data_IF_232074550656
#
_entry.id   IF_232074550656
#
_cell.length_a   1.000
_cell.length_b   1.000
_cell.length_c   1.000
_cell.angle_alpha   90.00
_cell.angle_beta   90.00
_cell.angle_gamma   90.00
#
_symmetry.space_group_name_H-M   'P 1'
#
loop_
_entity.id
_entity.type
_entity.pdbx_description
1 polymer ?
#
# COMPACT_ATOMS: atom_id res chain seq x y z
N UNK A 1 38.45 2.57 -18.65
CA UNK A 1 39.70 1.95 -19.32
C UNK A 1 38.64 0.46 -19.85
N UNK A 2 37.74 0.60 -21.04
CA UNK A 2 37.27 -0.43 -22.05
C UNK A 2 36.74 -2.17 -21.26
N UNK A 3 35.25 -2.02 -21.12
CA UNK A 3 35.30 -3.34 -20.80
C UNK A 3 34.76 -3.67 -22.12
N UNK A 4 35.61 -4.40 -23.13
CA UNK A 4 35.20 -5.27 -24.50
C UNK A 4 34.31 -6.22 -24.57
N UNK A 5 33.12 -6.07 -24.96
CA UNK A 5 32.35 -6.79 -25.02
C UNK A 5 33.43 -7.79 -26.03
N UNK A 6 33.13 -9.47 -25.49
CA UNK A 6 34.11 -10.46 -25.86
C UNK A 6 32.81 -11.68 -26.66
N UNK A 7 32.60 -10.87 -28.00
CA UNK A 7 32.22 -11.90 -29.34
C UNK A 7 32.78 -12.62 -29.73
N UNK A 8 34.33 -13.26 -29.08
CA UNK A 8 35.17 -13.71 -29.95
C UNK A 8 35.06 -15.17 -29.29
N UNK A 9 34.83 -16.07 -30.24
CA UNK A 9 35.15 -17.67 -29.97
C UNK A 9 36.93 -17.76 -29.61
N UNK A 10 37.75 -16.71 -29.30
CA UNK A 10 38.76 -16.74 -29.60
C UNK A 10 39.30 -16.51 -27.74
N UNK A 11 40.22 -17.89 -27.17
CA UNK A 11 40.93 -18.10 -26.14
C UNK A 11 42.19 -16.48 -26.23
N UNK A 12 41.64 -16.23 -24.89
CA UNK A 12 42.48 -15.10 -24.23
C UNK A 12 43.55 -15.14 -24.43
N UNK A 13 44.22 -16.58 -23.95
CA UNK A 13 45.70 -16.80 -23.40
C UNK A 13 46.75 -17.14 -24.44
N UNK A 14 45.62 -17.78 -25.52
CA UNK A 14 46.45 -17.91 -26.93
C UNK A 14 45.95 -17.94 -28.46
N UNK A 15 44.81 -17.09 -27.75
CA UNK A 15 43.99 -16.68 -29.38
C UNK A 15 43.65 -17.98 -30.18
N UNK A 16 43.63 -19.02 -29.85
CA UNK A 16 42.24 -20.38 -30.03
C UNK A 16 41.50 -20.46 -29.99
N UNK A 17 40.66 -21.24 -31.14
CA UNK A 17 39.35 -21.11 -30.89
C UNK A 17 39.07 -21.95 -30.08
N UNK A 18 37.83 -21.55 -29.31
CA UNK A 18 36.88 -21.69 -27.76
C UNK A 18 36.11 -22.77 -28.05
N UNK A 19 35.72 -23.85 -28.33
CA UNK A 19 34.92 -25.17 -28.53
C UNK A 19 34.28 -25.58 -27.32
N UNK A 20 32.78 -26.05 -27.25
CA UNK A 20 32.06 -26.36 -25.84
C UNK A 20 32.38 -27.29 -25.67
N UNK A 21 32.86 -27.82 -23.89
CA UNK A 21 33.27 -28.68 -23.46
C UNK A 21 31.57 -29.65 -23.12
N UNK A 22 31.85 -31.29 -23.55
CA UNK A 22 30.96 -31.91 -23.30
C UNK A 22 29.45 -31.33 -22.48
N UNK A 23 29.74 -30.93 -21.04
CA UNK A 23 28.86 -30.00 -20.11
C UNK A 23 27.93 -29.22 -20.64
N UNK A 24 28.47 -28.36 -21.71
CA UNK A 24 27.44 -27.15 -22.24
C UNK A 24 28.02 -25.93 -20.91
N UNK A 25 29.18 -26.19 -20.09
CA UNK A 25 28.85 -25.04 -18.86
C UNK A 25 30.15 -24.49 -19.03
N UNK A 26 30.96 -25.15 -19.98
CA UNK A 26 32.66 -24.62 -20.41
C UNK A 26 32.70 -24.37 -21.69
N UNK A 27 33.37 -23.19 -22.00
CA UNK A 27 34.53 -23.17 -22.70
C UNK A 27 36.10 -23.69 -22.94
N UNK A 28 36.47 -25.07 -23.78
CA UNK A 28 37.91 -25.51 -23.54
C UNK A 28 38.43 -24.94 -24.99
N UNK A 29 39.81 -24.33 -24.63
CA UNK A 29 40.11 -23.99 -25.95
C UNK A 29 40.94 -25.17 -26.74
N UNK A 30 40.92 -25.15 -27.90
CA UNK A 30 41.36 -26.58 -28.36
C UNK A 30 42.90 -26.58 -28.53
N UNK A 31 43.77 -25.33 -28.43
CA UNK A 31 45.35 -25.06 -28.61
C UNK A 31 46.45 -25.52 -27.29
N UNK A 32 45.25 -24.88 -25.89
CA UNK A 32 46.17 -24.19 -24.82
C UNK A 32 45.37 -25.37 -23.97
N UNK A 33 44.25 -26.23 -24.15
CA UNK A 33 43.32 -26.51 -22.91
C UNK A 33 42.56 -25.59 -21.90
N UNK A 34 42.67 -24.57 -22.12
CA UNK A 34 42.39 -23.17 -20.89
C UNK A 34 40.33 -23.13 -21.27
N UNK A 35 40.71 -23.39 -20.04
CA UNK A 35 38.68 -23.65 -19.35
C UNK A 35 38.10 -22.24 -18.97
N UNK A 36 36.83 -21.84 -20.03
CA UNK A 36 36.34 -20.78 -19.61
C UNK A 36 34.87 -21.39 -19.02
N UNK A 37 34.60 -20.76 -17.87
CA UNK A 37 33.53 -21.48 -17.99
C UNK A 37 32.21 -19.93 -18.46
N UNK A 38 31.29 -21.15 -18.69
CA UNK A 38 30.21 -20.01 -19.55
C UNK A 38 29.01 -19.31 -18.76
N UNK A 39 29.43 -18.73 -17.96
CA UNK A 39 28.53 -17.92 -17.55
C UNK A 39 27.26 -17.69 -18.34
N UNK A 40 26.26 -18.55 -18.57
CA UNK A 40 25.15 -18.04 -19.71
C UNK A 40 24.62 -16.68 -18.95
N UNK A 41 24.70 -15.55 -19.73
CA UNK A 41 24.29 -14.49 -19.24
C UNK A 41 22.53 -14.32 -19.80
N UNK A 42 21.97 -14.45 -18.44
CA UNK A 42 20.83 -14.40 -18.85
C UNK A 42 20.05 -12.88 -19.02
N UNK A 43 19.33 -13.32 -19.87
CA UNK A 43 18.98 -11.98 -20.77
C UNK A 43 18.18 -11.54 -19.82
N UNK A 44 18.54 -9.59 -20.20
CA UNK A 44 17.75 -8.95 -19.15
C UNK A 44 16.53 -9.12 -19.15
N UNK A 45 15.24 -8.54 -18.07
CA UNK A 45 13.85 -8.16 -18.14
C UNK A 45 13.33 -7.64 -19.98
N UNK A 46 14.25 -6.85 -20.35
CA UNK A 46 14.38 -6.02 -21.33
C UNK A 46 14.22 -6.70 -22.69
N UNK A 47 15.67 -7.60 -22.59
CA UNK A 47 15.44 -8.71 -23.71
C UNK A 47 14.45 -9.60 -23.98
N UNK A 48 14.27 -10.09 -23.35
CA UNK A 48 12.80 -10.88 -22.99
C UNK A 48 11.58 -10.11 -23.48
N UNK A 49 11.34 -9.27 -22.91
CA UNK A 49 10.29 -8.60 -23.30
C UNK A 49 10.56 -8.13 -25.13
N UNK A 50 11.71 -7.72 -25.91
CA UNK A 50 11.66 -7.59 -27.21
C UNK A 50 12.02 -8.68 -27.73
N UNK A 51 11.95 -10.07 -27.12
CA UNK A 51 11.92 -11.17 -27.41
C UNK A 51 10.73 -11.92 -27.45
N UNK A 52 10.22 -11.71 -26.72
CA UNK A 52 8.05 -11.92 -26.80
C UNK A 52 7.43 -10.87 -27.92
N UNK A 53 8.18 -9.97 -28.70
CA UNK A 53 7.60 -8.92 -29.71
C UNK A 53 8.05 -9.66 -30.86
N UNK A 54 9.30 -10.44 -31.24
CA UNK A 54 9.67 -10.97 -32.34
C UNK A 54 8.81 -11.91 -32.65
N UNK A 55 8.59 -13.27 -32.10
CA UNK A 55 8.05 -14.64 -32.36
C UNK A 55 6.65 -14.45 -32.90
N UNK A 56 6.26 -13.70 -33.23
CA UNK A 56 5.04 -13.58 -34.39
C UNK A 56 6.02 -13.96 -35.90
N UNK A 57 7.19 -13.57 -35.69
CA UNK A 57 7.61 -13.57 -37.67
C UNK A 57 9.16 -14.15 -36.98
N UNK A 58 9.07 -15.51 -37.82
CA UNK A 58 10.23 -15.95 -38.76
C UNK A 58 11.22 -16.53 -37.65
N UNK A 59 11.00 -17.29 -36.55
CA UNK A 59 11.58 -18.11 -35.81
C UNK A 59 11.13 -19.47 -35.76
N UNK A 60 12.55 -20.89 -36.54
CA UNK A 60 11.89 -21.99 -36.49
C UNK A 60 11.64 -22.69 -35.15
N UNK A 61 11.11 -22.12 -33.87
CA UNK A 61 10.61 -22.82 -32.73
C UNK A 61 9.65 -23.98 -32.99
N UNK A 62 8.75 -23.80 -34.20
CA UNK A 62 7.14 -24.36 -34.20
C UNK A 62 7.24 -26.05 -34.15
N UNK A 63 8.65 -26.50 -34.02
CA UNK A 63 8.64 -28.33 -33.94
C UNK A 63 9.17 -28.98 -32.81
N UNK A 64 8.96 -28.36 -31.67
CA UNK A 64 9.33 -29.49 -30.43
C UNK A 64 7.84 -29.51 -29.60
N UNK A 65 7.48 -30.65 -29.27
CA UNK A 65 6.35 -30.89 -28.41
C UNK A 65 6.35 -30.38 -27.33
N UNK A 66 6.01 -29.80 -27.02
CA UNK A 66 6.29 -28.78 -26.04
C UNK A 66 5.86 -29.46 -24.92
N UNK A 67 6.46 -29.45 -23.52
CA UNK A 67 5.70 -29.55 -22.18
C UNK A 67 4.96 -28.59 -22.51
N UNK A 68 3.72 -28.86 -22.07
CA UNK A 68 2.57 -27.46 -21.48
C UNK A 68 2.84 -26.87 -20.37
N UNK A 69 2.87 -25.12 -20.97
CA UNK A 69 2.67 -24.22 -20.30
C UNK A 69 2.99 -23.97 -18.99
N UNK A 70 1.86 -25.28 -18.73
CA UNK A 70 1.84 -25.40 -16.85
C UNK A 70 2.54 -26.57 -16.53
N UNK A 71 3.34 -26.99 -17.53
CA UNK A 71 4.74 -28.04 -16.96
C UNK A 71 6.09 -27.03 -17.04
N UNK A 72 6.00 -26.38 -17.73
CA UNK A 72 7.00 -25.02 -17.68
C UNK A 72 6.58 -24.22 -16.70
N UNK A 73 5.88 -23.76 -16.34
CA UNK A 73 5.46 -23.09 -14.80
C UNK A 73 5.62 -23.53 -13.93
N UNK A 74 6.07 -25.51 -13.61
CA UNK A 74 5.56 -26.29 -12.47
C UNK A 74 6.94 -26.52 -11.93
N UNK A 75 7.74 -26.87 -13.39
CA UNK A 75 9.55 -26.71 -13.60
C UNK A 75 10.20 -25.74 -13.03
N UNK A 76 10.13 -24.61 -14.14
CA UNK A 76 10.33 -23.69 -13.26
C UNK A 76 10.25 -22.72 -12.21
N UNK A 77 9.28 -23.34 -11.26
CA UNK A 77 8.73 -22.65 -9.85
C UNK A 77 9.39 -23.76 -8.92
N UNK A 78 9.60 -25.01 -9.03
CA UNK A 78 10.15 -26.11 -8.62
C UNK A 78 11.89 -25.73 -8.17
N UNK A 79 12.27 -25.48 -9.62
CA UNK A 79 13.84 -25.02 -9.78
C UNK A 79 14.07 -23.55 -9.25
N UNK A 80 13.27 -22.96 -9.05
CA UNK A 80 13.59 -21.26 -8.40
C UNK A 80 13.37 -21.61 -6.80
N UNK A 81 12.02 -22.59 -6.11
CA UNK A 81 12.15 -23.29 -4.98
C UNK A 81 13.60 -23.94 -4.35
N UNK A 82 14.02 -24.56 -5.41
CA UNK A 82 15.02 -25.44 -5.29
C UNK A 82 16.54 -24.36 -5.08
N UNK A 83 16.64 -22.93 -5.53
CA UNK A 83 17.74 -22.67 -5.82
C UNK A 83 18.24 -22.44 -6.85
N UNK A 84 17.64 -23.21 -7.64
CA UNK A 84 18.89 -23.77 -9.03
C UNK A 84 17.89 -22.58 -9.83
N UNK A 85 18.98 -21.35 -9.90
CA UNK A 85 18.53 -19.67 -11.03
C UNK A 85 18.43 -20.18 -12.24
N UNK A 86 19.60 -20.65 -12.74
CA UNK A 86 19.73 -20.92 -13.90
C UNK A 86 18.32 -21.92 -14.53
N UNK A 87 18.70 -23.36 -13.91
CA UNK A 87 17.27 -23.89 -14.38
C UNK A 87 15.41 -23.16 -14.28
N UNK A 88 15.74 -22.59 -13.75
CA UNK A 88 14.38 -21.74 -13.13
C UNK A 88 14.70 -20.52 -14.56
N UNK A 89 15.49 -19.71 -14.51
CA UNK A 89 15.45 -19.02 -15.46
C UNK A 89 15.19 -19.45 -17.03
N UNK A 90 15.56 -20.66 -17.12
CA UNK A 90 15.44 -21.77 -18.50
C UNK A 90 14.08 -21.97 -18.47
N UNK A 91 13.29 -22.37 -17.84
CA UNK A 91 11.87 -22.95 -17.41
C UNK A 91 10.73 -21.90 -17.93
N UNK A 92 11.25 -20.69 -17.35
CA UNK A 92 10.54 -19.18 -16.84
C UNK A 92 10.35 -18.46 -18.24
N UNK A 93 11.41 -17.92 -18.56
CA UNK A 93 11.69 -17.49 -19.85
C UNK A 93 10.84 -18.28 -21.06
N UNK A 94 10.87 -19.77 -20.94
CA UNK A 94 10.48 -20.25 -22.05
C UNK A 94 8.64 -20.16 -21.95
N UNK A 95 8.45 -19.83 -20.73
CA UNK A 95 6.65 -19.35 -20.70
C UNK A 95 6.35 -18.42 -21.57
N UNK A 96 7.43 -17.81 -21.41
CA UNK A 96 7.08 -15.81 -21.96
C UNK A 96 7.29 -15.96 -23.49
N UNK A 97 7.89 -16.93 -23.45
CA UNK A 97 7.92 -16.90 -25.69
C UNK A 97 7.36 -18.30 -25.89
N UNK A 98 6.21 -18.70 -25.27
CA UNK A 98 4.98 -19.23 -26.11
C UNK A 98 3.77 -19.00 -25.66
N UNK A 99 3.02 -19.54 -26.51
CA UNK A 99 1.70 -19.13 -26.19
C UNK A 99 0.30 -19.27 -24.82
N UNK A 100 1.03 -18.62 -23.69
CA UNK A 100 0.88 -18.01 -22.62
C UNK A 100 -0.54 -17.52 -22.39
N UNK A 101 -1.12 -17.44 -21.43
CA UNK A 101 -2.32 -16.54 -21.06
C UNK A 101 -1.71 -15.24 -19.93
N UNK A 102 -2.15 -14.08 -20.09
CA UNK A 102 -1.71 -12.87 -19.38
C UNK A 102 -1.49 -13.33 -17.69
N UNK A 103 -2.31 -14.07 -17.31
CA UNK A 103 -1.94 -15.22 -16.03
C UNK A 103 -0.76 -15.62 -15.56
N UNK A 104 -0.44 -16.58 -16.90
CA UNK A 104 0.57 -17.36 -16.78
C UNK A 104 1.73 -16.44 -16.91
N UNK A 105 1.68 -15.58 -17.80
CA UNK A 105 2.87 -14.85 -17.99
C UNK A 105 3.35 -13.75 -16.99
N UNK A 106 2.32 -13.33 -15.82
CA UNK A 106 2.30 -12.45 -14.64
C UNK A 106 3.08 -13.82 -13.92
N UNK A 107 2.71 -14.96 -13.52
CA UNK A 107 3.55 -15.37 -12.66
C UNK A 107 4.81 -15.86 -13.14
N UNK A 108 4.99 -15.97 -14.29
CA UNK A 108 6.41 -16.33 -14.90
C UNK A 108 7.62 -14.92 -14.28
N UNK A 109 6.83 -13.83 -14.73
CA UNK A 109 7.42 -12.52 -14.11
C UNK A 109 7.93 -12.52 -12.49
N UNK A 110 7.05 -12.87 -11.80
CA UNK A 110 6.90 -12.81 -10.74
C UNK A 110 8.25 -14.15 -10.01
N UNK A 111 8.61 -15.26 -10.76
CA UNK A 111 9.27 -16.41 -10.61
C UNK A 111 10.27 -15.52 -10.96
N UNK A 112 10.61 -14.83 -11.71
CA UNK A 112 11.87 -14.53 -12.57
C UNK A 112 12.54 -13.48 -11.44
N UNK A 113 11.63 -12.24 -10.88
CA UNK A 113 11.99 -11.61 -9.82
C UNK A 113 12.51 -12.35 -8.58
N UNK A 114 12.57 -13.59 -8.63
CA UNK A 114 13.31 -13.77 -7.20
C UNK A 114 14.67 -15.19 -7.61
N UNK A 115 14.63 -15.00 -9.21
CA UNK A 115 15.83 -15.84 -10.34
C UNK A 115 17.09 -14.42 -10.17
N UNK A 116 16.76 -13.23 -10.31
CA UNK A 116 17.62 -12.49 -10.53
C UNK A 116 18.03 -11.84 -9.38
N UNK A 117 19.68 -11.36 -9.74
CA UNK A 117 19.97 -10.80 -8.42
C UNK A 117 20.02 -9.16 -8.16
N UNK A 118 19.94 -8.64 -9.26
CA UNK A 118 20.09 -6.60 -9.14
C UNK A 118 18.63 -6.23 -8.89
N UNK A 119 18.77 -5.44 -7.95
CA UNK A 119 17.61 -4.42 -7.87
C UNK A 119 16.63 -3.91 -9.17
N UNK A 120 17.55 -3.27 -10.19
CA UNK A 120 16.78 -3.36 -11.04
C UNK A 120 16.14 -4.44 -11.84
N UNK A 121 16.66 -5.27 -12.37
CA UNK A 121 16.31 -6.92 -12.92
C UNK A 121 15.13 -6.88 -12.26
N UNK A 122 15.05 -7.25 -11.06
CA UNK A 122 13.94 -7.67 -9.68
C UNK A 122 12.87 -6.17 -9.87
N UNK A 123 13.19 -5.35 -10.01
CA UNK A 123 12.21 -3.78 -10.33
C UNK A 123 11.71 -4.40 -11.65
N UNK A 124 11.61 -3.94 -12.92
CA UNK A 124 11.37 -4.42 -13.92
C UNK A 124 10.93 -6.12 -14.22
N UNK A 125 10.45 -6.92 -13.90
CA UNK A 125 10.39 -7.98 -13.32
C UNK A 125 8.57 -7.58 -12.97
N UNK A 126 8.97 -7.23 -11.41
CA UNK A 126 7.74 -7.01 -10.75
C UNK A 126 6.67 -6.12 -11.21
N UNK A 127 7.24 -4.78 -11.97
CA UNK A 127 6.58 -3.92 -12.80
C UNK A 127 6.09 -4.80 -14.01
N UNK A 128 6.44 -6.16 -14.13
CA UNK A 128 5.52 -6.35 -15.61
C UNK A 128 4.02 -7.28 -15.04
N UNK A 129 4.94 -7.63 -13.69
CA UNK A 129 3.83 -8.67 -13.45
C UNK A 129 2.32 -7.52 -13.08
N UNK A 130 2.66 -6.51 -12.59
CA UNK A 130 1.60 -5.26 -12.38
C UNK A 130 1.30 -4.85 -14.06
N UNK A 131 1.77 -4.90 -14.61
CA UNK A 131 1.53 -4.78 -16.19
C UNK A 131 0.00 -5.63 -16.36
N UNK A 132 0.49 -6.68 -16.39
CA UNK A 132 -0.84 -7.95 -15.97
C UNK A 132 -1.72 -7.55 -15.47
N UNK A 133 -1.55 -7.57 -13.63
CA UNK A 133 -2.53 -8.11 -13.20
C UNK A 133 -1.95 -6.48 -11.73
N UNK A 134 -2.50 -5.32 -12.28
CA UNK A 134 -2.22 -4.07 -11.23
C UNK A 134 -2.65 -4.58 -9.19
N UNK A 135 -3.45 -5.65 -9.21
CA UNK A 135 -3.68 -5.69 -8.13
C UNK A 135 -2.72 -6.99 -7.28
N UNK A 136 -1.97 -7.50 -7.83
CA UNK A 136 -0.95 -8.40 -7.56
C UNK A 136 -0.07 -8.11 -5.83
N UNK A 137 -0.74 -8.47 -4.77
CA UNK A 137 -0.57 -8.10 -4.02
C UNK A 137 1.48 -8.68 -3.36
N UNK A 138 1.82 -9.95 -3.83
CA UNK A 138 3.31 -9.83 -3.62
C UNK A 138 4.12 -8.96 -4.42
N UNK A 139 3.33 -8.94 -5.95
CA UNK A 139 4.72 -7.73 -6.57
C UNK A 139 4.73 -6.28 -6.06
N UNK A 140 3.51 -6.06 -5.45
CA UNK A 140 3.33 -4.47 -4.75
C UNK A 140 4.15 -4.49 -3.66
N UNK A 141 4.12 -5.39 -2.79
CA UNK A 141 4.98 -5.75 -1.81
C UNK A 141 6.79 -5.54 -2.34
N UNK A 142 6.71 -6.44 -3.51
CA UNK A 142 8.48 -6.73 -3.53
C UNK A 142 8.69 -4.76 -4.50
N UNK A 143 8.15 -4.46 -4.88
CA UNK A 143 8.26 -2.99 -4.88
C UNK A 143 8.44 -2.15 -3.98
N UNK A 144 7.38 -2.15 -2.75
CA UNK A 144 7.73 -1.29 -1.25
C UNK A 144 9.26 -1.81 -1.23
N UNK A 145 9.42 -2.99 -1.13
CA UNK A 145 10.87 -3.31 -0.12
C UNK A 145 11.99 -2.70 -1.14
N UNK A 146 11.70 -2.69 -2.43
CA UNK A 146 12.63 -1.79 -2.80
C UNK A 146 13.09 -0.80 -3.39
N UNK A 147 12.05 -0.23 -2.89
CA UNK A 147 11.41 1.37 -2.61
C UNK A 147 12.37 1.67 -1.40
N UNK A 148 12.24 0.97 -0.73
CA UNK A 148 12.11 1.36 1.27
C UNK A 148 11.59 1.73 1.78
N UNK A 149 10.14 1.82 1.02
CA UNK A 149 9.09 1.51 1.28
C UNK A 149 8.17 1.18 2.81
N UNK A 150 8.97 0.15 2.58
CA UNK A 150 8.50 -2.03 3.57
C UNK A 150 10.23 -1.91 3.77
N UNK A 151 10.23 -2.14 5.27
CA UNK A 151 11.40 -3.06 5.44
C UNK A 151 10.75 -4.24 5.43
N UNK A 152 12.40 -5.65 5.40
CA UNK A 152 11.67 -6.66 5.15
C UNK A 152 11.80 -7.21 6.92
N UNK A 153 12.42 -6.94 8.22
CA UNK A 153 11.81 -7.01 9.21
C UNK A 153 10.94 -6.50 10.04
N UNK A 154 10.23 -6.03 9.18
CA UNK A 154 8.47 -5.22 9.50
C UNK A 154 7.25 -6.22 8.96
N UNK A 155 7.76 -7.29 8.19
CA UNK A 155 7.03 -7.73 7.26
C UNK A 155 6.61 -8.53 8.46
N UNK A 156 5.33 -9.14 8.41
CA UNK A 156 5.26 -10.55 9.69
C UNK A 156 4.21 -11.22 8.63
N UNK A 157 4.29 -12.66 8.95
CA UNK A 157 3.15 -13.27 8.91
C UNK A 157 1.91 -13.68 9.52
N UNK A 158 0.95 -13.60 8.48
CA UNK A 158 -0.34 -13.22 9.37
C UNK A 158 -0.86 -14.55 10.30
N UNK A 159 -0.33 -15.60 9.64
CA UNK A 159 -0.40 -16.99 10.56
C UNK A 159 0.54 -17.40 11.99
N UNK A 160 1.31 -16.23 12.39
CA UNK A 160 1.84 -16.31 13.48
C UNK A 160 1.94 -15.11 14.48
N UNK A 161 0.53 -14.08 14.10
CA UNK A 161 0.25 -13.42 15.27
C UNK A 161 0.67 -13.61 16.46
N UNK A 162 1.81 -13.71 17.30
CA UNK A 162 1.52 -13.66 18.47
C UNK A 162 1.99 -12.47 19.16
N UNK A 163 0.79 -11.87 19.52
CA UNK A 163 0.66 -9.93 20.13
C UNK A 163 0.05 -10.97 21.30
N UNK A 164 0.80 -10.58 22.55
CA UNK A 164 -0.33 -10.15 24.10
C UNK A 164 -0.56 -8.94 24.18
N UNK A 165 -2.02 -8.82 23.97
CA UNK A 165 -2.98 -7.51 24.24
C UNK A 165 -2.20 -6.52 25.50
N UNK A 166 -1.63 -5.92 25.93
CA UNK A 166 -0.96 -5.38 27.18
C UNK A 166 -2.42 -4.80 27.99
N UNK A 167 -2.64 -4.99 29.21
CA UNK A 167 -3.52 -5.71 30.17
C UNK A 167 -3.87 -3.95 30.69
N UNK A 168 -2.83 -3.23 30.31
CA UNK A 168 -2.87 -1.99 31.05
C UNK A 168 -3.00 -0.46 29.71
N UNK A 169 -3.54 0.10 29.52
CA UNK A 169 -3.62 1.37 29.00
C UNK A 169 -1.96 2.37 28.99
N UNK A 170 -1.19 2.07 28.14
CA UNK A 170 -0.33 2.46 28.18
C UNK A 170 -0.66 3.85 27.85
N UNK A 171 -0.33 4.91 28.29
CA UNK A 171 -0.75 6.79 28.60
C UNK A 171 -0.11 7.38 27.18
N UNK A 172 -0.88 7.21 25.94
CA UNK A 172 -0.23 7.97 25.16
C UNK A 172 0.56 9.17 25.44
N UNK A 173 1.78 9.42 24.97
CA UNK A 173 2.61 10.58 25.58
C UNK A 173 2.62 11.85 24.61
N UNK A 174 0.95 12.49 24.65
CA UNK A 174 0.66 13.50 24.07
C UNK A 174 1.59 14.73 24.07
N UNK A 175 2.42 14.90 23.14
CA UNK A 175 3.48 16.13 23.28
C UNK A 175 2.49 17.54 23.45
N UNK A 176 3.11 17.80 25.50
CA UNK A 176 2.33 18.97 26.01
C UNK A 176 2.70 19.87 25.17
N UNK A 177 1.83 21.27 25.03
CA UNK A 177 2.46 22.71 24.72
C UNK A 177 2.52 23.71 25.89
N UNK A 178 3.74 23.53 26.37
CA UNK A 178 3.83 24.87 27.44
C UNK A 178 4.18 26.02 27.07
N UNK A 179 3.37 27.32 27.27
CA UNK A 179 3.73 28.41 27.19
C UNK A 179 4.96 29.15 27.47
N UNK A 180 6.02 29.52 27.02
CA UNK A 180 7.36 29.80 26.90
C UNK A 180 6.91 31.24 27.82
N UNK A 181 6.12 31.69 28.37
CA UNK A 181 5.67 33.06 29.09
C UNK A 181 5.20 32.75 30.58
N UNK A 182 4.10 31.79 30.53
CA UNK A 182 3.69 31.75 31.94
C UNK A 182 3.92 30.30 31.84
N UNK A 183 4.29 29.38 31.80
CA UNK A 183 4.04 27.83 31.59
C UNK A 183 3.20 27.45 31.44
N UNK A 184 1.90 28.12 31.70
CA UNK A 184 0.54 28.03 31.23
C UNK A 184 0.35 26.89 30.13
N UNK A 185 -1.18 25.59 29.76
CA UNK A 185 -1.13 24.48 28.61
C UNK A 185 -1.14 25.40 27.52
N UNK A 186 -0.60 25.22 26.77
CA UNK A 186 -1.51 25.76 25.42
C UNK A 186 -2.16 24.88 24.55
N UNK A 187 -2.97 25.29 23.75
CA UNK A 187 -4.21 24.76 23.13
C UNK A 187 -4.30 24.89 21.89
N UNK A 188 -4.49 23.90 20.81
CA UNK A 188 -5.06 24.51 19.31
C UNK A 188 -6.12 25.73 19.19
N UNK A 189 -5.55 26.51 18.12
CA UNK A 189 -7.08 26.96 17.67
C UNK A 189 -7.71 26.50 16.84
N UNK A 190 -9.13 26.90 16.53
CA UNK A 190 -9.58 26.33 14.88
C UNK A 190 -8.67 26.38 13.84
N UNK A 191 -7.62 27.32 13.50
CA UNK A 191 -7.28 27.32 12.20
C UNK A 191 -6.07 25.93 12.37
N UNK A 192 -6.39 25.14 13.14
CA UNK A 192 -5.29 23.77 13.53
C UNK A 192 -3.77 24.23 13.29
N UNK A 193 -3.11 25.69 13.14
CA UNK A 193 -1.97 25.77 12.69
C UNK A 193 -1.09 26.79 14.17
N UNK A 194 -2.37 27.61 14.95
CA UNK A 194 -2.17 28.17 16.06
C UNK A 194 -2.29 27.69 17.36
N UNK A 195 -1.16 27.68 18.41
CA UNK A 195 -1.39 27.44 20.07
C UNK A 195 -1.90 28.77 20.33
N UNK A 196 -2.75 29.09 21.34
CA UNK A 196 -2.92 29.75 22.18
C UNK A 196 -2.72 29.18 23.80
N UNK A 197 -2.25 30.26 24.75
CA UNK A 197 -2.38 29.66 25.98
C UNK A 197 -3.60 30.45 26.43
N UNK A 198 -4.24 29.82 27.35
CA UNK A 198 -5.57 30.32 27.96
C UNK A 198 -5.42 30.86 29.08
N UNK A 199 -3.83 31.00 29.80
CA UNK A 199 -3.81 32.03 30.71
C UNK A 199 -3.24 33.61 30.09
N UNK A 200 -2.45 33.74 29.51
CA UNK A 200 -2.07 35.24 29.12
C UNK A 200 -2.06 35.47 27.89
N UNK A 201 -2.77 34.45 26.97
CA UNK A 201 -3.70 34.62 25.63
C UNK A 201 -2.07 34.78 24.78
N UNK A 202 -0.56 34.51 25.28
CA UNK A 202 0.39 34.04 23.88
C UNK A 202 0.09 33.00 23.04
N UNK A 203 0.19 33.76 21.60
CA UNK A 203 0.03 33.04 20.83
C UNK A 203 1.30 32.78 19.79
N UNK A 204 1.01 31.55 19.54
CA UNK A 204 2.45 30.89 18.78
C UNK A 204 2.15 29.33 17.27
N UNK A 205 2.47 30.35 16.14
CA UNK A 205 2.38 29.51 15.26
C UNK A 205 3.20 28.12 15.08
N UNK A 206 2.74 27.03 14.91
CA UNK A 206 3.10 25.94 14.74
C UNK A 206 3.46 25.59 13.51
N UNK A 207 4.48 26.18 12.80
CA UNK A 207 5.52 26.05 11.50
C UNK A 207 5.01 24.84 10.69
N UNK A 208 3.96 24.49 9.52
CA UNK A 208 4.27 23.21 9.09
C UNK A 208 5.72 22.68 8.67
N UNK A 209 6.70 23.39 8.54
CA UNK A 209 8.01 22.74 9.00
C UNK A 209 8.32 22.17 10.19
N UNK A 210 7.94 22.49 11.45
CA UNK A 210 8.15 22.20 12.69
C UNK A 210 7.92 20.51 12.82
N UNK A 211 6.72 20.36 12.02
CA UNK A 211 6.56 18.61 11.42
C UNK A 211 7.63 18.54 10.39
N UNK A 212 8.50 18.09 10.35
CA UNK A 212 9.15 17.22 9.62
C UNK A 212 8.52 15.74 10.33
N UNK A 213 7.89 14.82 8.94
CA UNK A 213 7.05 13.79 9.48
C UNK A 213 8.43 13.45 10.46
N UNK A 214 8.35 13.12 11.49
CA UNK A 214 8.90 11.91 12.29
C UNK A 214 8.15 11.44 12.03
N UNK A 215 9.01 10.13 11.68
CA UNK A 215 8.41 8.74 11.09
C UNK A 215 7.30 8.57 12.56
N UNK A 216 5.99 8.57 12.49
CA UNK A 216 5.01 8.09 13.40
C UNK A 216 5.28 6.85 13.77
N UNK A 217 4.95 5.90 14.83
CA UNK A 217 4.95 4.58 14.86
C UNK A 217 3.98 4.41 13.52
N UNK A 218 2.90 5.02 12.98
CA UNK A 218 2.29 4.81 12.02
C UNK A 218 2.64 5.41 10.43
N UNK A 219 3.97 5.75 10.29
CA UNK A 219 4.23 5.89 9.16
C UNK A 219 4.63 7.16 8.98
N UNK A 220 5.20 8.17 7.92
CA UNK A 220 5.48 9.49 6.94
C UNK A 220 4.24 10.10 6.80
N UNK A 221 4.06 11.31 7.45
CA UNK A 221 2.53 12.10 7.26
C UNK A 221 1.57 11.74 7.69
N UNK A 222 0.75 12.33 7.03
CA UNK A 222 -0.62 11.90 7.10
C UNK A 222 -1.08 11.34 5.33
N UNK A 223 -0.16 10.77 4.99
CA UNK A 223 -0.04 9.86 3.30
C UNK A 223 -0.93 8.37 3.46
N UNK A 224 -1.48 8.07 2.54
CA UNK A 224 -2.10 7.15 2.23
C UNK A 224 -0.96 5.73 1.77
N UNK A 225 -1.59 4.80 2.90
CA UNK A 225 -0.53 3.45 2.53
C UNK A 225 -0.72 2.87 1.60
N UNK A 226 -0.03 2.15 0.84
CA UNK A 226 -0.53 1.06 -0.62
C UNK A 226 -1.43 0.12 0.76
N UNK A 227 -2.44 -0.85 0.75
CA UNK A 227 -2.88 -1.74 1.24
C UNK A 227 -2.44 -2.33 1.18
N UNK A 228 -1.51 -3.12 0.45
CA UNK A 228 -1.22 -4.38 0.24
C UNK A 228 0.35 -4.33 1.03
N UNK A 229 1.32 -3.35 0.93
CA UNK A 229 2.14 -3.53 2.02
C UNK A 229 1.72 -2.88 3.25
N UNK A 230 0.70 -2.41 3.61
CA UNK A 230 0.11 -2.22 5.04
C UNK A 230 -0.42 -3.62 5.44
N UNK A 231 -1.17 -4.25 4.85
CA UNK A 231 -1.01 -5.91 5.20
C UNK A 231 -0.06 -6.41 5.66
N UNK A 232 1.07 -6.18 5.19
CA UNK A 232 2.65 -6.83 5.39
C UNK A 232 2.74 -6.82 6.81
N UNK A 233 2.65 -5.46 6.92
CA UNK A 233 3.55 -5.37 8.52
C UNK A 233 2.54 -5.40 9.88
N UNK A 234 2.72 -5.65 10.88
CA UNK A 234 2.18 -5.53 12.02
C UNK A 234 1.41 -4.27 12.19
N UNK A 235 1.58 -3.25 11.62
CA UNK A 235 0.92 -2.42 11.18
C UNK A 235 -0.34 -2.58 11.08
N UNK A 236 -0.98 -2.59 10.03
CA UNK A 236 -2.38 -3.94 9.36
C UNK A 236 -2.86 -4.21 10.70
N UNK A 237 -1.94 -4.86 12.01
CA UNK A 237 -2.65 -5.86 12.71
C UNK A 237 -2.33 -5.23 13.81
N UNK A 238 -1.79 -3.57 14.23
CA UNK A 238 -1.97 -2.90 15.34
C UNK A 238 -2.62 -3.36 16.33
N UNK A 239 -2.44 -3.80 17.41
CA UNK A 239 -2.96 -4.03 18.88
C UNK A 239 -3.44 -2.50 19.56
N UNK A 240 -4.95 -2.47 19.79
CA UNK A 240 -5.69 -1.76 19.62
C UNK A 240 -4.94 -0.67 20.86
N UNK A 241 -5.01 0.22 20.56
CA UNK A 241 -4.32 1.48 22.13
C UNK A 241 -5.99 0.96 22.96
N UNK A 242 -5.78 0.68 24.47
CA UNK A 242 -7.08 0.69 25.22
C UNK A 242 -7.26 2.23 25.46
N UNK A 243 -8.56 2.05 24.45
CA UNK A 243 -9.16 3.59 24.63
C UNK A 243 -10.19 3.17 25.40
N UNK A 244 -11.16 4.09 26.77
CA UNK A 244 -12.42 3.68 26.97
C UNK A 244 -13.20 4.59 26.44
N UNK A 245 -14.07 3.48 25.61
CA UNK A 245 -15.28 3.22 25.15
C UNK A 245 -16.23 3.79 25.83
N UNK A 246 -17.38 4.45 25.65
CA UNK A 246 -18.02 4.66 26.59
C UNK A 246 -19.91 4.28 25.96
N UNK A 247 -20.79 4.19 26.90
CA UNK A 247 -22.06 3.64 26.07
C UNK A 247 -23.75 4.91 26.14
N UNK A 248 -23.54 5.67 25.69
CA UNK A 248 -24.94 6.60 25.88
C UNK A 248 -26.39 5.28 26.28
N UNK A 249 -26.67 5.18 27.59
CA UNK A 249 -27.78 4.44 27.54
C UNK A 249 -29.11 4.93 27.07
N UNK A 250 -29.39 6.58 26.46
CA UNK A 250 -30.52 7.23 26.19
C UNK A 250 -30.28 6.82 24.90
N UNK A 251 -29.57 6.95 24.11
CA UNK A 251 -29.68 7.30 22.57
C UNK A 251 -28.86 5.59 21.85
N UNK A 252 -28.04 5.17 23.15
CA UNK A 252 -27.50 3.75 22.80
C UNK A 252 -26.42 3.76 21.71
N UNK A 253 -26.02 5.21 21.52
CA UNK A 253 -24.79 5.76 21.04
C UNK A 253 -23.13 5.32 21.76
N UNK A 254 -22.33 4.62 20.57
CA UNK A 254 -21.01 4.74 21.35
C UNK A 254 -19.78 5.87 20.98
N UNK A 255 -19.26 6.13 22.00
CA UNK A 255 -18.10 6.97 21.54
C UNK A 255 -16.70 6.67 22.28
N UNK A 256 -15.35 7.20 21.97
CA UNK A 256 -14.18 7.13 22.17
C UNK A 256 -13.63 8.06 23.25
N UNK A 257 -13.31 8.39 24.27
CA UNK A 257 -12.73 9.32 25.48
C UNK A 257 -11.25 9.34 24.99
N UNK A 258 -10.73 10.19 25.88
CA UNK A 258 -9.00 9.89 26.43
C UNK A 258 -9.12 9.36 27.34
N UNK A 259 -8.10 8.56 28.46
CA UNK A 259 -8.62 7.61 29.52
C UNK A 259 -8.63 8.79 30.76
N UNK A 260 -8.77 9.88 30.52
CA UNK A 260 -8.54 10.94 31.52
C UNK A 260 -9.91 11.65 32.21
N UNK A 261 -10.79 11.38 31.25
CA UNK A 261 -12.25 11.51 30.66
C UNK A 261 -12.98 11.12 32.08
N UNK A 262 -13.41 11.96 33.18
CA UNK A 262 -14.51 11.70 34.13
C UNK A 262 -15.88 11.11 34.14
N UNK A 263 -16.38 12.36 33.35
CA UNK A 263 -17.52 12.84 33.33
C UNK A 263 -17.91 13.12 31.62
N UNK A 264 -18.89 12.87 31.08
CA UNK A 264 -19.42 13.51 29.72
C UNK A 264 -20.89 13.33 29.64
N UNK A 265 -21.89 14.20 29.39
CA UNK A 265 -22.84 14.35 28.39
C UNK A 265 -23.04 14.18 27.48
N UNK A 266 -23.79 13.17 26.77
CA UNK A 266 -24.13 12.58 25.85
C UNK A 266 -24.33 13.51 24.64
N UNK A 267 -23.12 13.90 23.62
CA UNK A 267 -23.00 14.83 22.82
C UNK A 267 -24.50 14.70 21.88
N UNK A 268 -25.23 13.42 21.77
CA UNK A 268 -26.12 13.45 20.69
C UNK A 268 -27.43 13.68 21.24
N UNK A 269 -27.99 13.34 22.86
CA UNK A 269 -29.03 12.98 23.32
C UNK A 269 -29.16 14.07 24.71
N UNK A 270 -28.07 14.81 25.15
CA UNK A 270 -27.89 15.37 25.99
C UNK A 270 -28.22 14.16 27.68
N UNK A 271 -28.01 12.86 27.25
CA UNK A 271 -28.18 11.88 28.69
C UNK A 271 -26.92 12.38 29.06
N UNK A 272 -26.81 12.17 30.60
CA UNK A 272 -26.09 11.71 31.53
C UNK A 272 -25.94 10.45 32.11
N UNK A 273 -27.00 9.79 31.61
CA UNK A 273 -26.53 8.18 31.58
C UNK A 273 -25.68 7.28 30.20
N UNK A 274 -24.27 8.12 30.70
CA UNK A 274 -23.52 7.47 30.19
C UNK A 274 -22.88 6.52 30.96
N UNK A 275 -22.25 5.09 30.42
CA UNK A 275 -21.58 3.86 30.93
C UNK A 275 -20.68 3.46 30.45
N UNK A 276 -19.63 3.21 31.11
CA UNK A 276 -18.10 2.74 30.69
C UNK A 276 -18.68 1.33 30.24
N UNK A 277 -18.12 1.06 28.95
CA UNK A 277 -18.09 -0.37 28.31
C UNK A 277 -16.82 -1.23 29.07
N UNK A 278 -17.41 -2.04 29.48
CA UNK A 278 -16.19 -3.44 30.05
C UNK A 278 -15.63 -3.53 28.84
N UNK A 279 -15.87 -3.86 27.72
CA UNK A 279 -15.43 -4.28 26.67
C UNK A 279 -14.07 -2.74 25.55
N UNK A 280 -13.27 -2.83 26.21
CA UNK A 280 -12.18 -2.17 25.42
C UNK A 280 -12.36 -2.91 23.71
N UNK A 281 -12.89 -2.07 23.24
CA UNK A 281 -13.02 -2.42 21.48
C UNK A 281 -12.16 -2.21 21.01
N UNK A 282 -11.52 -3.45 20.35
CA UNK A 282 -10.27 -3.21 19.42
C UNK A 282 -10.56 -2.20 18.44
N UNK A 283 -9.51 -0.85 18.87
CA UNK A 283 -10.15 0.58 18.18
C UNK A 283 -8.81 0.47 17.43
N UNK A 284 -8.64 1.10 15.89
CA UNK A 284 -7.62 1.32 15.22
C UNK A 284 -7.60 2.80 15.87
N UNK A 285 -6.95 2.90 16.37
CA UNK A 285 -6.45 4.72 16.49
C UNK A 285 -6.40 5.65 14.75
N UNK A 286 -6.80 6.52 14.72
CA UNK A 286 -6.71 7.68 13.36
C UNK A 286 -5.32 7.53 12.87
N UNK A 287 -4.96 7.28 11.77
CA UNK A 287 -3.80 8.14 11.38
C UNK A 287 -3.12 9.53 11.41
N UNK A 288 -4.46 9.90 11.02
CA UNK A 288 -5.05 12.03 11.60
C UNK A 288 -6.22 12.33 11.60
N UNK A 289 -6.09 13.95 12.45
CA UNK A 289 -7.42 14.12 12.43
C UNK A 289 -7.18 15.33 11.71
N UNK A 290 -8.53 15.68 11.51
CA UNK A 290 -9.30 17.03 10.31
C UNK A 290 -9.18 18.30 11.41
N UNK A 291 -8.32 19.21 11.85
CA UNK A 291 -8.72 20.44 12.57
C UNK A 291 -9.73 21.10 12.46
N UNK A 292 -10.37 21.49 13.21
CA UNK A 292 -12.21 22.12 13.14
C UNK A 292 -11.72 23.85 12.71
N UNK A 293 -12.16 23.64 11.55
CA UNK A 293 -12.08 25.73 11.09
C UNK A 293 -12.42 26.75 11.80
N UNK A 294 -14.15 26.31 12.62
CA UNK A 294 -15.03 27.10 12.56
C UNK A 294 -15.20 26.81 14.05
N UNK A 295 -14.65 27.96 14.88
CA UNK A 295 -15.02 28.07 16.63
C UNK A 295 -16.11 27.94 17.01
N UNK A 296 -16.27 27.77 18.11
CA UNK A 296 -17.28 27.78 19.15
C UNK A 296 -17.98 28.70 18.80
N UNK A 297 -17.43 30.10 19.18
CA UNK A 297 -18.76 31.06 18.87
C UNK A 297 -19.30 31.26 17.48
N UNK A 298 -17.98 31.16 16.77
CA UNK A 298 -18.44 31.19 14.87
C UNK A 298 -20.16 30.38 14.52
N UNK A 299 -20.04 29.20 15.42
CA UNK A 299 -21.16 27.69 14.96
C UNK A 299 -21.99 28.64 15.77
N UNK A 300 -22.28 29.04 17.02
CA UNK A 300 -23.61 29.42 18.11
C UNK A 300 -23.67 30.46 17.43
N UNK A 301 -23.16 31.66 16.65
CA UNK A 301 -23.12 32.89 16.05
C UNK A 301 -24.26 32.38 14.81
N UNK A 302 -23.41 31.58 13.84
CA UNK A 302 -24.18 30.71 12.58
C UNK A 302 -25.93 30.15 13.03
N UNK A 303 -25.88 28.96 14.07
CA UNK A 303 -26.91 28.41 14.38
C UNK A 303 -28.07 29.68 14.75
N UNK A 304 -27.51 30.42 15.77
CA UNK A 304 -29.08 31.66 16.20
C UNK A 304 -28.85 32.47 14.90
N UNK A 305 -28.18 32.90 13.77
CA UNK A 305 -28.69 33.30 12.46
C UNK A 305 -29.79 32.62 11.84
N UNK A 306 -29.59 30.94 11.57
CA UNK A 306 -30.24 30.52 11.09
C UNK A 306 -31.54 29.96 11.29
N UNK A 307 -31.89 30.08 12.79
CA UNK A 307 -33.27 30.08 13.80
C UNK A 307 -33.94 31.43 13.80
N UNK A 308 -33.33 32.37 13.97
CA UNK A 308 -33.71 33.87 13.51
C UNK A 308 -34.62 34.07 12.29
N UNK A 309 -33.47 33.36 11.14
CA UNK A 309 -34.70 33.40 9.96
C UNK A 309 -35.52 32.82 9.93
N UNK A 310 -35.38 31.64 10.37
CA UNK A 310 -36.32 30.31 10.54
C UNK A 310 -37.48 30.83 11.16
N UNK A 311 -37.75 32.57 11.86
CA UNK A 311 -38.61 32.82 12.94
C UNK A 311 -39.03 32.50 14.34
N UNK A 312 -37.75 32.45 14.60
CA UNK A 312 -37.23 31.50 15.70
C UNK A 312 -36.63 32.85 16.77
N UNK A 313 -37.58 33.63 17.66
CA UNK A 313 -37.06 35.03 18.37
C UNK A 313 -36.52 34.66 19.34
N UNK A 314 -36.17 33.42 19.86
CA UNK A 314 -35.32 33.44 21.27
C UNK A 314 -35.11 31.98 21.67
N UNK A 315 -33.88 31.46 20.73
CA UNK A 315 -33.95 30.25 20.41
C UNK A 315 -32.76 29.85 22.26
N UNK A 316 -32.86 28.96 22.62
CA UNK A 316 -32.46 28.25 23.83
C UNK A 316 -31.62 27.05 22.48
N UNK A 317 -30.40 27.53 22.69
CA UNK A 317 -29.17 26.11 22.27
C UNK A 317 -28.67 25.99 23.41
N UNK A 318 -28.78 24.22 23.17
CA UNK A 318 -27.97 23.29 24.04
C UNK A 318 -26.00 23.76 23.54
N UNK A 319 -25.09 24.11 24.39
CA UNK A 319 -23.95 23.91 23.99
C UNK A 319 -23.15 22.73 23.28
N UNK A 320 -22.64 23.56 22.36
CA UNK A 320 -22.07 23.07 21.50
C UNK A 320 -20.89 22.05 21.45
N UNK A 321 -21.23 21.05 20.94
CA UNK A 321 -19.84 20.47 21.28
C UNK A 321 -19.49 19.84 19.34
N UNK A 322 -17.84 19.44 19.68
CA UNK A 322 -16.99 19.36 18.45
C UNK A 322 -17.06 17.94 18.85
N UNK A 323 -17.20 17.17 17.87
CA UNK A 323 -17.13 15.85 17.31
C UNK A 323 -16.27 14.95 16.41
N UNK A 324 -15.75 14.33 16.52
CA UNK A 324 -14.84 13.65 15.16
C UNK A 324 -15.62 12.36 14.92
N UNK A 325 -15.83 12.06 13.74
CA UNK A 325 -16.54 10.74 12.90
C UNK A 325 -15.19 9.63 12.33
N UNK A 326 -15.37 9.15 13.37
CA UNK A 326 -14.23 8.22 12.24
C UNK A 326 -14.04 7.60 11.00
N UNK A 327 -13.16 8.00 9.87
CA UNK A 327 -13.25 7.41 8.55
C UNK A 327 -12.46 6.72 8.15
N UNK A 328 -12.50 5.73 7.02
CA UNK A 328 -11.14 5.63 6.26
C UNK A 328 -11.23 6.48 4.43
N UNK A 329 -10.25 6.70 4.46
CA UNK A 329 -9.60 7.31 3.35
C UNK A 329 -9.41 6.18 2.36
N UNK A 330 -9.72 5.47 0.96
CA UNK A 330 -9.26 4.94 0.08
C UNK A 330 -9.22 4.85 -1.13
N UNK A 331 -8.20 4.75 -1.95
CA UNK A 331 -7.79 4.64 -3.39
C UNK A 331 -8.50 3.63 -3.80
N UNK A 332 -9.43 4.28 -5.04
CA UNK A 332 -10.22 2.75 -5.33
C UNK A 332 -10.23 3.06 -7.25
N UNK A 333 -9.68 1.98 -7.61
CA UNK A 333 -9.01 1.92 -8.51
C UNK A 333 -9.30 0.32 -9.47
N UNK A 334 -10.01 0.38 -10.86
CA UNK A 334 -10.54 -0.46 -10.85
C UNK A 334 -10.72 -0.73 -13.03
N UNK A 335 -10.91 -1.82 -13.42
CA UNK A 335 -11.21 -2.11 -14.73
C UNK A 335 -13.53 -2.07 -14.71
N UNK A 336 -13.89 -1.32 -15.55
CA UNK A 336 -15.46 -1.42 -15.82
C UNK A 336 -15.48 -1.88 -17.11
N UNK A 337 -15.63 -3.30 -17.25
CA UNK A 337 -16.06 -4.04 -18.48
C UNK A 337 -17.51 -3.63 -18.55
N UNK A 338 -17.91 -3.38 -20.08
CA UNK A 338 -19.25 -3.07 -20.43
C UNK A 338 -19.31 -3.75 -21.39
N UNK A 339 -21.03 -3.62 -22.07
CA UNK A 339 -21.14 -4.37 -23.83
C UNK A 339 -22.64 -3.58 -23.57
N UNK A 340 -23.08 -3.18 -24.93
CA UNK A 340 -24.24 -2.36 -24.97
C UNK A 340 -24.37 -2.67 -26.63
N UNK A 341 -25.76 -1.93 -27.05
CA UNK A 341 -25.49 -2.15 -28.55
C UNK A 341 -26.28 -0.64 -29.09
N UNK A 342 -25.65 -0.68 -30.22
CA UNK A 342 -25.73 0.83 -30.62
C UNK A 342 -26.70 0.78 -32.30
N UNK A 343 -27.74 1.85 -32.36
CA UNK A 343 -27.98 1.63 -33.76
C UNK A 343 -27.54 2.29 -34.30
N UNK A 344 -27.18 1.61 -35.49
CA UNK A 344 -26.62 2.03 -36.63
C UNK A 344 -27.72 1.82 -38.31
N UNK A 345 -28.32 2.76 -38.17
CA UNK A 345 -29.61 2.98 -39.36
C UNK A 345 -30.45 1.67 -38.55
N UNK A 346 -30.70 0.86 -39.14
CA UNK A 346 -32.17 -0.06 -38.71
C UNK A 346 -31.52 -1.41 -38.23
N UNK A 347 -29.91 -1.15 -37.47
CA UNK A 347 -29.59 -2.35 -37.04
C UNK A 347 -29.29 -2.47 -35.85
N UNK A 348 -28.87 -3.07 -35.09
CA UNK A 348 -28.17 -3.33 -33.62
C UNK A 348 -27.53 -3.84 -33.46
N UNK A 349 -25.85 -2.76 -33.42
CA UNK A 349 -24.63 -3.87 -33.41
C UNK A 349 -24.20 -3.84 -31.91
N UNK A 350 -23.86 -4.75 -31.58
CA UNK A 350 -23.08 -4.87 -30.61
C UNK A 350 -21.68 -4.08 -30.20
N UNK A 351 -21.92 -3.41 -29.21
CA UNK A 351 -20.61 -2.97 -28.83
C UNK A 351 -19.99 -3.28 -27.43
N UNK A 352 -18.41 -3.10 -26.88
CA UNK A 352 -18.15 -3.23 -25.78
C UNK A 352 -16.91 -3.00 -25.78
N UNK A 353 -16.49 -2.39 -23.92
CA UNK A 353 -15.30 -1.73 -23.96
C UNK A 353 -14.83 -2.08 -22.90
N UNK A 354 -13.79 -1.51 -22.56
CA UNK A 354 -13.17 -1.66 -20.79
C UNK A 354 -12.99 0.13 -20.36
N UNK A 355 -13.68 0.65 -18.90
CA UNK A 355 -13.40 1.65 -18.85
C UNK A 355 -12.51 1.70 -17.42
N UNK A 356 -11.32 2.68 -17.51
CA UNK A 356 -10.79 2.42 -16.22
C UNK A 356 -11.59 3.39 -15.37
N UNK A 357 -12.23 3.35 -13.80
CA UNK A 357 -12.37 4.12 -12.87
C UNK A 357 -11.16 3.98 -12.39
N UNK A 358 -10.89 5.42 -11.82
CA UNK A 358 -9.97 5.68 -10.19
C UNK A 358 -10.92 6.81 -9.65
N UNK A 359 -10.78 6.47 -8.15
CA UNK A 359 -11.45 7.30 -7.67
C UNK A 359 -10.38 7.58 -6.03
N UNK A 360 -10.20 8.89 -6.13
CA UNK A 360 -9.05 9.16 -5.08
C UNK A 360 -9.98 9.87 -3.54
N UNK A 361 -9.70 9.12 -2.49
CA UNK A 361 -9.73 9.24 -1.16
C UNK A 361 -11.14 9.12 -1.36
N UNK A 362 -11.91 8.10 -1.30
CA UNK A 362 -12.78 7.91 -1.17
C UNK A 362 -13.40 7.92 0.42
N UNK A 363 -14.56 8.18 0.81
CA UNK A 363 -14.21 8.48 2.45
C UNK A 363 -15.43 7.08 2.98
N UNK A 364 -15.30 6.52 3.80
CA UNK A 364 -15.76 5.13 3.83
C UNK A 364 -15.98 5.40 5.37
N UNK A 365 -16.97 4.87 6.13
CA UNK A 365 -17.40 5.21 7.46
C UNK A 365 -16.98 4.29 8.29
N UNK A 366 -15.83 4.37 9.52
CA UNK A 366 -15.26 3.91 10.00
C UNK A 366 -16.10 2.93 11.15
N UNK A 367 -17.23 2.89 11.07
CA UNK A 367 -18.63 2.87 12.09
C UNK A 367 -19.32 1.51 11.59
N UNK A 368 -19.82 0.72 12.27
CA UNK A 368 -21.08 -0.16 12.09
C UNK A 368 -22.01 -0.14 11.74
N UNK A 369 -22.78 1.64 11.78
CA UNK A 369 -24.42 1.97 12.02
C UNK A 369 -24.41 3.29 11.12
N UNK A 370 -23.14 3.83 10.03
CA UNK A 370 -23.49 4.85 9.20
C UNK A 370 -24.00 4.16 8.29
N UNK A 371 -25.18 2.95 8.11
CA UNK A 371 -25.99 2.59 6.85
C UNK A 371 -27.14 4.01 6.49
N UNK A 372 -27.21 4.52 5.78
CA UNK A 372 -27.89 4.97 5.12
C UNK A 372 -29.16 4.06 4.77
N UNK A 373 -29.86 3.95 5.34
CA UNK A 373 -30.99 3.51 5.13
C UNK A 373 -32.05 4.82 4.54
#
# INVERSE_FOLDING_TARGET
>A
MNQANFSSNQCPECGGRLLFAADGRSRQCERCNHKIAVVRQRESPQELMRMQQFSGEETGFANVRTAGVRELLRQGTAAAKAGDKDEAFHYLSWVLCTDSSETQQAQAWLWLSQVYDEPADKRSCLEQVLAFDPTHGVARRGLALLDGRLQAKDVINPDQISQTASEEPEPTKAEQFVCPQCAGKLQFLADGVTLRCGFCGFEQEVGRQAAKPKQSQFGEGAFEQDFSAALAQAKGHLSPVQMRTFQCNGCAVEFVLAPEAITLTCPYCDSTYVTETAASQQIIPPHAVIPFRVTHEQAEKRIRGWLKESGVERPRISPIVGIYLPLWTFDVGGEIRWGGQIKQGDNWVPISGNHLAFSNDVPVPASKKLNSD
#
